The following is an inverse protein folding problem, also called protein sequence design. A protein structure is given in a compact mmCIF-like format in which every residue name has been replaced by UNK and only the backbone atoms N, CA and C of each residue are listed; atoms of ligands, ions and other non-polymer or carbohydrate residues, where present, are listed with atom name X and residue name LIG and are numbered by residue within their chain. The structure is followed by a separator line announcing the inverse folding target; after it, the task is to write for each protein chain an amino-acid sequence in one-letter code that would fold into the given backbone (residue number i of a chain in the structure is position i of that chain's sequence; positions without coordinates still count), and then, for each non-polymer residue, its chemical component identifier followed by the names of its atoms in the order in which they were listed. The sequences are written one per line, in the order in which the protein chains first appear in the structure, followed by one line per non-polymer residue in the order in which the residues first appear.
data_IF_235174081383
#
_entry.id   IF_235174081383
#
_cell.length_a   1.000
_cell.length_b   1.000
_cell.length_c   1.000
_cell.angle_alpha   90.00
_cell.angle_beta   90.00
_cell.angle_gamma   90.00
#
_symmetry.space_group_name_H-M   'P 1'
#
loop_
_entity.id
_entity.type
_entity.pdbx_description
1 polymer ?
#
# COMPACT_ATOMS: atom_id res chain seq x y z
N UNK A 1 -14.81 22.52 -29.92
CA UNK A 1 -14.42 22.26 -28.41
C UNK A 1 -13.29 21.28 -28.60
N UNK A 2 -12.13 21.29 -28.36
CA UNK A 2 -11.48 20.26 -28.48
C UNK A 2 -11.40 19.63 -27.04
N UNK A 3 -11.95 18.55 -27.38
CA UNK A 3 -11.94 17.48 -26.05
C UNK A 3 -10.29 17.06 -25.89
N UNK A 4 -9.72 17.23 -24.92
CA UNK A 4 -8.14 16.77 -24.45
C UNK A 4 -8.17 15.72 -23.68
N UNK A 5 -8.40 14.81 -24.12
CA UNK A 5 -8.30 13.76 -23.64
C UNK A 5 -6.91 13.36 -22.59
N UNK A 6 -6.99 13.65 -21.42
CA UNK A 6 -6.43 13.60 -20.51
C UNK A 6 -5.79 11.91 -20.02
N UNK A 7 -4.80 11.70 -21.19
CA UNK A 7 -3.88 10.65 -20.82
C UNK A 7 -3.38 10.47 -19.28
N UNK A 8 -3.27 9.62 -18.56
CA UNK A 8 -2.65 9.69 -17.13
C UNK A 8 -1.20 9.08 -17.79
N UNK A 9 -0.46 10.07 -17.45
CA UNK A 9 1.17 9.91 -17.66
C UNK A 9 1.93 8.78 -17.07
N UNK A 10 1.17 8.47 -16.14
CA UNK A 10 1.68 6.94 -15.52
C UNK A 10 1.18 5.86 -15.03
N UNK A 11 0.96 5.06 -14.65
CA UNK A 11 0.00 3.72 -14.03
C UNK A 11 -1.01 4.40 -12.56
N UNK A 12 -1.69 3.61 -12.84
CA UNK A 12 -2.87 4.47 -11.34
C UNK A 12 -1.55 3.89 -10.02
N UNK A 13 -1.67 4.58 -9.12
CA UNK A 13 -1.25 4.07 -8.03
C UNK A 13 -1.71 2.69 -7.18
N UNK A 14 -0.49 1.88 -7.00
CA UNK A 14 -0.94 0.67 -6.17
C UNK A 14 -2.19 0.74 -5.18
N UNK A 15 -2.92 -0.11 -5.12
CA UNK A 15 -3.71 -0.08 -4.22
C UNK A 15 -3.96 -0.67 -2.70
N UNK A 16 -2.55 -1.23 -2.73
CA UNK A 16 -2.16 -1.94 -1.42
C UNK A 16 -1.36 -1.15 -1.01
N UNK A 17 -0.60 -0.84 -1.53
CA UNK A 17 0.22 0.73 -0.84
C UNK A 17 -0.49 1.87 -0.38
N UNK A 18 -1.36 2.13 -1.10
CA UNK A 18 -2.35 3.09 -0.82
C UNK A 18 -2.95 2.41 0.71
N UNK A 19 -3.69 1.11 0.36
CA UNK A 19 -4.14 0.98 2.12
C UNK A 19 -3.61 0.83 3.30
N UNK A 20 -2.10 0.28 2.96
CA UNK A 20 -1.07 0.18 4.17
C UNK A 20 -0.50 1.69 4.77
N UNK A 21 -0.71 2.81 3.55
CA UNK A 21 -0.80 4.03 4.23
C UNK A 21 -2.04 4.55 5.36
N UNK A 22 -2.90 3.89 4.47
CA UNK A 22 -4.37 4.01 5.08
C UNK A 22 -4.23 3.53 6.84
N UNK A 23 -3.80 2.49 6.79
CA UNK A 23 -3.62 1.81 7.90
C UNK A 23 -2.71 2.24 8.83
N UNK A 24 -1.26 2.65 8.35
CA UNK A 24 -0.17 3.20 9.29
C UNK A 24 -1.12 4.72 10.02
N UNK A 25 -1.47 5.33 9.12
CA UNK A 25 -2.38 6.74 9.73
C UNK A 25 -3.44 6.29 11.03
N UNK A 26 -4.02 5.15 10.56
CA UNK A 26 -5.61 5.26 11.37
C UNK A 26 -5.00 4.66 12.89
N UNK A 27 -3.67 3.95 12.78
CA UNK A 27 -2.90 3.19 13.92
C UNK A 27 -1.96 4.61 14.51
N UNK A 28 -1.86 5.58 14.17
CA UNK A 28 -1.13 6.71 14.07
C UNK A 28 0.03 6.11 14.51
N UNK A 29 0.88 5.50 13.30
CA UNK A 29 2.21 4.59 13.55
C UNK A 29 3.25 5.14 12.19
N UNK A 30 4.42 5.61 12.85
CA UNK A 30 5.30 6.22 11.90
C UNK A 30 6.12 4.66 10.96
N UNK A 31 6.77 5.22 9.94
CA UNK A 31 7.25 4.23 9.14
C UNK A 31 8.22 3.66 9.88
N UNK A 32 8.82 4.72 11.06
CA UNK A 32 10.06 4.36 11.74
C UNK A 32 9.93 3.25 12.75
N UNK A 33 8.39 3.64 13.62
CA UNK A 33 8.13 2.07 14.32
C UNK A 33 7.51 1.13 14.07
N UNK A 34 6.80 1.14 12.88
CA UNK A 34 6.81 -0.24 12.05
C UNK A 34 7.97 -0.73 11.72
N UNK A 35 8.85 -0.34 10.71
CA UNK A 35 10.01 -1.21 10.91
C UNK A 35 10.86 -1.45 12.11
N UNK A 36 10.99 -0.84 13.01
CA UNK A 36 11.50 -1.46 14.66
C UNK A 36 10.53 -2.56 14.86
N UNK A 37 9.28 -2.70 14.84
CA UNK A 37 8.04 -3.85 15.30
C UNK A 37 8.73 -4.92 14.45
N UNK A 38 8.91 -4.73 13.10
CA UNK A 38 8.77 -5.84 12.44
C UNK A 38 10.50 -6.22 12.02
N UNK A 39 11.22 -5.79 12.26
CA UNK A 39 13.07 -5.99 12.23
C UNK A 39 13.28 -5.69 11.09
N UNK A 40 12.68 -4.75 10.47
CA UNK A 40 13.29 -4.26 9.15
C UNK A 40 13.92 -2.78 8.93
N UNK A 41 14.47 -1.98 8.09
CA UNK A 41 15.33 -0.88 8.19
C UNK A 41 13.79 -0.09 7.47
N UNK A 42 13.73 1.28 7.51
CA UNK A 42 12.38 2.17 7.71
C UNK A 42 12.60 2.55 6.08
N UNK A 43 13.47 2.47 5.33
CA UNK A 43 13.28 2.42 3.58
C UNK A 43 12.80 1.02 3.00
N UNK A 44 12.80 -0.27 3.69
CA UNK A 44 11.56 -1.15 3.25
C UNK A 44 10.50 -1.11 3.39
N UNK A 45 10.13 -0.08 4.53
CA UNK A 45 8.47 0.46 4.83
C UNK A 45 8.17 1.10 3.94
N UNK A 46 9.17 2.31 3.95
CA UNK A 46 8.71 3.14 2.64
C UNK A 46 8.86 2.63 1.19
N UNK A 47 9.33 1.99 1.00
CA UNK A 47 9.43 1.14 -0.32
C UNK A 47 7.77 0.10 -0.49
N UNK A 48 7.73 -0.17 0.89
CA UNK A 48 5.80 -0.43 0.75
C UNK A 48 5.04 0.04 0.82
N UNK A 49 5.44 1.56 1.61
CA UNK A 49 4.11 2.34 0.89
C UNK A 49 4.38 3.33 -0.14
N UNK A 50 5.15 3.17 -1.70
CA UNK A 50 5.32 3.49 -2.42
C UNK A 50 3.88 3.29 -3.47
N UNK A 51 3.22 4.43 -3.81
CA UNK A 51 2.84 4.02 -5.00
C UNK A 51 3.13 3.17 -6.23
N UNK A 52 4.27 3.09 -6.47
CA UNK A 52 4.83 2.53 -7.73
C UNK A 52 5.63 1.04 -7.19
N UNK A 53 5.02 0.69 -6.38
CA UNK A 53 4.98 -0.51 -5.56
C UNK A 53 4.34 -2.08 -5.66
N UNK A 54 4.77 -2.40 -6.25
CA UNK A 54 3.17 -3.53 -6.90
C UNK A 54 3.91 -5.09 -6.14
N UNK A 55 4.79 -5.19 -6.01
CA UNK A 55 5.41 -6.43 -5.48
C UNK A 55 5.00 -7.06 -3.72
N UNK A 56 3.59 -6.55 -3.69
CA UNK A 56 3.39 -7.12 -2.22
C UNK A 56 3.34 -8.69 -2.08
N UNK A 57 3.72 -9.07 -1.04
CA UNK A 57 3.43 -10.99 -0.69
C UNK A 57 2.51 -10.30 0.55
N UNK A 58 1.76 -11.65 0.29
CA UNK A 58 0.52 -11.97 1.33
C UNK A 58 1.71 -12.30 3.07
N UNK A 59 2.50 -13.02 2.71
CA UNK A 59 3.32 -12.78 4.37
C UNK A 59 3.97 -11.38 4.63
N UNK A 60 4.11 -10.66 4.17
CA UNK A 60 4.58 -9.29 4.47
C UNK A 60 3.11 -8.39 4.82
N UNK A 61 2.59 -8.44 4.23
CA UNK A 61 1.21 -7.77 4.43
C UNK A 61 0.53 -8.39 6.00
N UNK A 62 0.48 -9.78 6.20
CA UNK A 62 -0.19 -10.65 7.45
C UNK A 62 1.15 -10.03 8.53
N UNK A 63 2.39 -10.00 8.63
CA UNK A 63 3.14 -9.57 9.34
C UNK A 63 2.69 -7.69 9.94
N UNK A 64 2.67 -6.98 9.03
CA UNK A 64 2.27 -5.52 9.06
C UNK A 64 1.30 -5.47 9.71
N UNK A 65 0.05 -6.36 9.23
CA UNK A 65 -1.11 -6.48 10.14
C UNK A 65 -1.10 -6.56 11.63
N UNK A 66 -0.40 -7.82 11.95
CA UNK A 66 -0.37 -8.11 13.63
C UNK A 66 0.43 -6.98 14.11
N UNK A 67 1.55 -6.41 13.14
CA UNK A 67 2.42 -4.91 13.79
C UNK A 67 1.15 -4.05 14.02
N UNK A 68 0.46 -4.33 13.27
CA UNK A 68 -0.93 -3.11 13.36
C UNK A 68 -2.11 -2.93 14.13
N UNK A 69 -2.56 -4.23 14.94
CA UNK A 69 -3.19 -5.02 15.52
C UNK A 69 -4.52 -4.95 14.43
N UNK A 70 -4.15 -5.41 13.20
CA UNK A 70 -5.24 -5.99 12.48
C UNK A 70 -5.33 -6.63 11.76
N UNK A 71 -6.51 -7.36 11.22
CA UNK A 71 -6.59 -8.61 10.00
C UNK A 71 -6.38 -7.75 8.65
N UNK A 72 -6.12 -8.76 7.91
CA UNK A 72 -6.39 -8.59 6.45
C UNK A 72 -7.51 -9.82 5.86
N UNK A 73 -7.90 -8.76 4.97
CA UNK A 73 -9.36 -8.82 4.60
C UNK A 73 -8.59 -9.02 2.69
N UNK A 74 -8.72 -10.34 1.94
CA UNK A 74 -8.71 -10.14 0.70
C UNK A 74 -10.46 -10.78 -0.24
N UNK A 75 -10.43 -9.41 -1.07
CA UNK A 75 -11.48 -9.39 -1.93
C UNK A 75 -11.34 -9.09 -3.11
N UNK A 76 -11.49 -10.26 -4.29
CA UNK A 76 -11.67 -9.73 -5.61
C UNK A 76 -12.98 -8.93 -5.89
N UNK A 77 -12.47 -8.20 -7.48
CA UNK A 77 -13.58 -7.21 -7.72
C UNK A 77 -13.37 -7.03 -9.12
N UNK A 78 -14.61 -7.20 -9.98
CA UNK A 78 -14.75 -7.03 -11.50
C UNK A 78 -13.76 -5.78 -11.75
N UNK A 79 -12.79 -6.67 -13.06
CA UNK A 79 -12.44 -5.44 -13.76
C UNK A 79 -12.96 -4.30 -14.27
N UNK A 80 -12.53 -3.06 -14.49
CA UNK A 80 -13.11 -2.01 -15.11
C UNK A 80 -13.11 -2.38 -16.41
N UNK A 81 -14.24 -1.91 -17.48
CA UNK A 81 -14.36 -2.08 -18.21
C UNK A 81 -13.39 -0.97 -19.02
N UNK A 82 -12.54 -1.53 -20.28
CA UNK A 82 -11.54 -0.56 -21.06
C UNK A 82 -12.35 0.60 -21.62
#
# INVERSE_FOLDING_TARGET
MLEFQYLPLAPAPDPVSLELRRALRLRRMSSAQVAQRLGVTPPVVSRWLSPDYHAHGMEALRRLAEVLEMDVEVRLVPKRPA
#
